data_IF_066106552908
#
_entry.id   IF_066106552908
#
_cell.length_a   1.000
_cell.length_b   1.000
_cell.length_c   1.000
_cell.angle_alpha   90.00
_cell.angle_beta   90.00
_cell.angle_gamma   90.00
#
_symmetry.space_group_name_H-M   'P 1'
#
loop_
_entity.id
_entity.type
_entity.pdbx_description
1 polymer ?
#
# COMPACT_ATOMS: atom_id res chain seq x y z
N UNK A 1 -1.93 67.98 -57.99
CA UNK A 1 -2.34 67.19 -58.67
C UNK A 1 -2.78 65.80 -57.15
N UNK A 2 -4.01 65.39 -57.27
CA UNK A 2 -4.32 64.83 -55.77
C UNK A 2 -4.25 63.66 -56.47
N UNK A 3 -3.94 62.71 -54.94
CA UNK A 3 -4.76 61.31 -54.67
C UNK A 3 -5.10 60.59 -53.68
N UNK A 4 -6.16 60.93 -53.34
CA UNK A 4 -6.55 59.79 -51.89
C UNK A 4 -6.03 59.00 -51.62
N UNK A 5 -5.82 58.17 -50.53
CA UNK A 5 -5.50 56.57 -50.84
C UNK A 5 -6.79 56.27 -49.18
N UNK A 6 -8.01 55.63 -49.04
CA UNK A 6 -8.44 55.23 -47.79
C UNK A 6 -7.57 53.86 -47.50
N UNK A 7 -7.38 54.08 -46.01
CA UNK A 7 -6.96 53.56 -45.39
C UNK A 7 -8.07 51.86 -44.62
N UNK A 8 -7.78 50.78 -45.44
CA UNK A 8 -8.34 49.50 -45.15
C UNK A 8 -7.88 49.46 -43.96
N UNK A 9 -8.99 49.31 -43.02
CA UNK A 9 -8.26 48.58 -41.72
C UNK A 9 -8.56 47.14 -41.60
N UNK A 10 -7.24 46.51 -41.05
CA UNK A 10 -7.25 45.07 -41.20
C UNK A 10 -7.05 44.59 -39.38
N UNK A 11 -8.47 44.41 -39.10
CA UNK A 11 -8.87 43.81 -37.72
C UNK A 11 -8.00 42.43 -37.42
N UNK A 12 -6.99 42.62 -37.12
CA UNK A 12 -6.09 41.13 -36.73
C UNK A 12 -7.31 40.78 -35.46
N UNK A 13 -7.75 39.68 -35.47
CA UNK A 13 -8.81 38.49 -34.47
C UNK A 13 -7.38 38.05 -34.18
N UNK A 14 -6.81 37.83 -33.15
CA UNK A 14 -5.93 37.15 -32.14
C UNK A 14 -6.74 36.08 -31.68
N UNK A 15 -6.16 34.83 -32.23
CA UNK A 15 -7.44 33.71 -31.73
C UNK A 15 -6.07 33.17 -30.51
N UNK A 16 -6.69 33.63 -29.22
CA UNK A 16 -5.53 33.02 -27.94
C UNK A 16 -6.39 31.33 -28.00
N UNK A 17 -5.84 30.67 -28.20
CA UNK A 17 -5.56 29.29 -27.98
C UNK A 17 -5.06 28.63 -26.81
N UNK A 18 -5.97 28.73 -25.73
CA UNK A 18 -5.70 28.35 -24.83
C UNK A 18 -5.43 26.80 -24.78
N UNK A 19 -4.12 26.72 -24.47
CA UNK A 19 -3.34 25.30 -24.29
C UNK A 19 -3.62 25.02 -23.13
N UNK A 20 -5.03 24.14 -22.69
CA UNK A 20 -4.81 23.04 -21.14
C UNK A 20 -4.02 22.54 -21.27
N UNK A 21 -2.94 22.93 -20.64
CA UNK A 21 -1.97 21.78 -20.63
C UNK A 21 -2.85 20.76 -19.00
N UNK A 22 -3.01 19.63 -19.84
CA UNK A 22 -3.77 18.65 -19.03
C UNK A 22 -2.78 17.87 -18.34
N UNK A 23 -2.50 18.04 -16.82
CA UNK A 23 -1.55 17.26 -16.09
C UNK A 23 -2.00 16.29 -16.09
N UNK A 24 -1.49 15.59 -17.04
CA UNK A 24 -1.29 13.76 -17.41
C UNK A 24 -0.01 13.71 -16.24
N UNK A 25 -0.88 13.26 -14.64
CA UNK A 25 -0.40 12.56 -13.83
C UNK A 25 -0.65 11.36 -14.28
N UNK A 26 0.77 10.76 -14.59
CA UNK A 26 1.25 9.58 -14.77
C UNK A 26 0.66 8.64 -13.38
N UNK A 27 -0.72 7.71 -13.64
CA UNK A 27 -0.84 6.71 -12.32
C UNK A 27 0.54 6.01 -11.99
N UNK A 28 1.53 6.46 -11.33
CA UNK A 28 2.42 6.02 -10.36
C UNK A 28 1.88 4.14 -10.26
N UNK A 29 1.67 3.31 -10.89
CA UNK A 29 1.29 1.85 -11.06
C UNK A 29 2.11 1.57 -10.15
N UNK A 30 2.37 2.50 -8.60
CA UNK A 30 2.80 2.00 -7.43
C UNK A 30 1.94 1.77 -6.85
N UNK A 31 1.74 0.14 -5.97
CA UNK A 31 0.79 -0.56 -5.10
C UNK A 31 -0.04 -0.93 -5.11
N UNK A 32 0.06 -1.55 -6.38
CA UNK A 32 -0.76 -2.92 -6.33
C UNK A 32 -0.39 -4.50 -6.09
N UNK A 33 0.80 -4.26 -5.58
CA UNK A 33 1.46 -5.64 -5.01
C UNK A 33 0.75 -5.88 -3.52
N UNK A 34 0.04 -5.20 -3.26
CA UNK A 34 -0.66 -5.93 -2.04
C UNK A 34 -1.95 -6.80 -2.28
N UNK A 35 -2.59 -6.25 -2.85
CA UNK A 35 -3.84 -6.82 -3.67
C UNK A 35 -3.91 -8.09 -4.47
N UNK A 36 -2.92 -8.56 -4.90
CA UNK A 36 -3.36 -9.96 -5.76
C UNK A 36 -2.25 -10.85 -5.48
N UNK A 37 -2.20 -12.49 -5.62
CA UNK A 37 -1.36 -13.47 -5.08
C UNK A 37 -0.31 -12.98 -6.33
N UNK A 38 1.00 -13.88 -5.89
CA UNK A 38 2.02 -13.48 -7.31
C UNK A 38 1.82 -15.09 -7.64
N UNK A 39 2.50 -14.44 -9.12
CA UNK A 39 1.78 -15.62 -10.56
C UNK A 39 3.73 -16.60 -10.44
N UNK A 40 4.24 -15.55 -10.77
CA UNK A 40 5.35 -16.10 -10.78
C UNK A 40 6.66 -15.57 -9.53
N UNK A 41 6.96 -16.38 -8.53
CA UNK A 41 7.71 -15.96 -7.08
C UNK A 41 9.12 -16.59 -7.79
N UNK A 42 9.74 -15.09 -7.40
CA UNK A 42 11.21 -14.75 -7.42
C UNK A 42 11.75 -14.74 -6.11
N UNK A 43 12.62 -15.44 -5.89
CA UNK A 43 13.17 -15.61 -4.45
C UNK A 43 14.25 -14.52 -4.32
N UNK A 44 14.29 -13.42 -4.89
CA UNK A 44 15.52 -12.07 -4.71
C UNK A 44 14.53 -11.38 -4.75
N UNK A 45 13.17 -10.50 -5.61
CA UNK A 45 12.43 -9.84 -4.71
C UNK A 45 12.06 -9.41 -3.77
N UNK A 46 11.90 -8.52 -3.00
CA UNK A 46 11.39 -8.25 -2.21
C UNK A 46 9.97 -7.76 -2.92
N UNK A 47 9.22 -8.20 -1.85
CA UNK A 47 7.51 -8.21 -2.62
C UNK A 47 7.27 -7.37 -1.12
N UNK A 48 7.61 -6.48 -0.11
CA UNK A 48 7.15 -5.51 1.26
C UNK A 48 8.32 -4.37 0.85
N UNK A 49 8.16 -3.47 -0.84
CA UNK A 49 8.75 -2.30 -0.64
C UNK A 49 8.64 -1.10 0.35
N UNK A 50 7.35 -1.49 0.85
CA UNK A 50 7.04 -0.22 1.94
C UNK A 50 6.98 -1.02 3.02
N UNK A 51 8.02 -0.05 3.91
CA UNK A 51 7.81 -0.77 5.11
C UNK A 51 7.27 -0.05 6.26
N UNK A 52 6.15 -0.78 7.02
CA UNK A 52 5.72 0.20 8.19
C UNK A 52 6.44 0.60 9.33
N UNK A 53 6.75 1.93 9.56
CA UNK A 53 7.08 1.74 11.17
C UNK A 53 6.58 2.43 12.21
N UNK A 54 6.29 2.32 13.41
CA UNK A 54 5.70 1.90 14.59
C UNK A 54 6.72 2.82 15.29
N UNK A 55 6.15 4.41 15.53
CA UNK A 55 6.88 5.36 16.47
C UNK A 55 6.39 5.18 18.30
N UNK A 56 4.94 4.99 18.48
CA UNK A 56 4.32 5.15 19.45
C UNK A 56 3.98 3.34 19.92
N UNK A 57 3.84 2.64 18.94
CA UNK A 57 2.93 1.36 19.24
C UNK A 57 4.46 0.19 20.02
N UNK A 58 4.39 1.01 21.29
CA UNK A 58 5.78 -0.18 21.47
C UNK A 58 5.37 -1.80 21.76
N UNK A 59 4.10 -2.16 21.88
CA UNK A 59 4.06 -3.63 21.99
C UNK A 59 3.39 -4.10 20.62
N UNK A 60 4.01 -3.26 19.28
CA UNK A 60 3.98 -4.16 17.56
C UNK A 60 5.63 -4.14 17.32
N UNK A 61 5.75 -5.36 17.07
CA UNK A 61 7.29 -5.04 15.98
C UNK A 61 7.53 -5.90 14.37
N UNK A 62 7.20 -5.70 13.64
CA UNK A 62 7.50 -5.88 12.25
C UNK A 62 8.06 -6.18 11.92
N UNK A 63 9.34 -7.38 11.35
CA UNK A 63 10.30 -7.72 11.23
C UNK A 63 9.81 -8.44 9.55
N UNK A 64 10.50 -7.56 8.44
CA UNK A 64 10.19 -8.04 7.03
C UNK A 64 11.01 -8.86 6.77
N UNK A 65 10.75 -9.64 5.42
CA UNK A 65 11.73 -10.71 4.36
C UNK A 65 10.99 -10.71 3.39
N UNK A 66 11.52 -11.03 2.50
CA UNK A 66 11.49 -10.86 0.78
C UNK A 66 9.90 -11.19 0.74
N UNK A 67 9.40 -12.36 1.25
CA UNK A 67 8.12 -13.13 0.75
C UNK A 67 7.07 -13.07 1.79
N UNK A 68 7.60 -12.50 3.14
CA UNK A 68 7.07 -13.21 4.14
C UNK A 68 7.24 -11.88 5.22
N UNK A 69 6.53 -11.14 6.27
CA UNK A 69 6.95 -10.63 7.81
C UNK A 69 5.99 -10.98 8.77
N UNK A 70 6.80 -10.75 10.10
CA UNK A 70 6.45 -11.20 10.92
C UNK A 70 6.23 -10.50 11.78
N UNK A 71 4.74 -10.59 13.14
CA UNK A 71 4.58 -9.48 13.32
C UNK A 71 4.37 -10.24 15.23
N UNK A 72 4.83 -9.34 15.79
CA UNK A 72 4.75 -9.80 17.18
C UNK A 72 3.81 -8.73 17.95
N UNK A 73 3.04 -9.05 19.03
CA UNK A 73 1.71 -7.78 19.85
C UNK A 73 2.34 -8.58 21.09
N UNK A 74 2.90 -7.89 21.74
CA UNK A 74 3.38 -7.87 23.50
C UNK A 74 1.97 -7.38 23.68
N UNK A 75 0.96 -7.63 24.75
CA UNK A 75 0.37 -7.36 25.57
C UNK A 75 1.36 -6.96 26.78
N UNK A 76 1.17 -5.80 27.53
CA UNK A 76 1.69 -5.51 28.86
C UNK A 76 0.32 -6.08 30.06
N UNK A 77 0.73 -7.35 30.54
CA UNK A 77 -0.01 -7.62 31.99
C UNK A 77 0.90 -7.68 32.81
N UNK A 78 0.60 -6.87 33.94
CA UNK A 78 0.90 -7.18 35.62
C UNK A 78 1.30 -8.37 36.17
N UNK A 79 0.40 -9.20 35.59
CA UNK A 79 -0.04 -10.69 35.84
C UNK A 79 0.72 -11.66 34.64
N UNK A 80 0.28 -11.69 33.94
CA UNK A 80 0.85 -12.69 32.60
C UNK A 80 0.86 -11.93 31.34
N UNK A 81 2.15 -11.14 31.36
CA UNK A 81 2.68 -10.53 29.79
C UNK A 81 2.29 -11.77 28.73
N UNK A 82 1.43 -11.63 27.61
CA UNK A 82 1.13 -12.37 26.55
C UNK A 82 1.63 -11.78 25.39
N UNK A 83 2.76 -12.59 24.54
CA UNK A 83 3.08 -12.60 23.19
C UNK A 83 2.49 -13.21 22.16
N UNK A 84 1.96 -12.69 21.36
CA UNK A 84 1.63 -13.20 19.83
C UNK A 84 2.17 -13.12 18.90
N UNK A 85 2.58 -14.14 18.15
CA UNK A 85 3.69 -14.08 17.02
C UNK A 85 2.96 -14.83 15.75
N UNK A 86 2.68 -14.10 14.72
CA UNK A 86 1.93 -14.27 13.54
C UNK A 86 3.77 -13.98 12.33
N UNK A 87 2.94 -15.23 11.16
CA UNK A 87 3.92 -15.13 10.11
C UNK A 87 3.47 -14.77 9.14
N UNK A 88 2.80 -13.15 8.26
CA UNK A 88 1.95 -13.31 6.86
C UNK A 88 3.12 -13.64 5.34
N UNK A 89 2.26 -14.39 5.56
CA UNK A 89 3.02 -15.12 3.68
C UNK A 89 2.40 -14.26 3.12
N UNK A 90 3.18 -13.71 1.84
CA UNK A 90 2.41 -13.31 0.69
C UNK A 90 1.80 -14.15 -0.57
N UNK A 91 0.71 -14.24 -0.37
CA UNK A 91 -0.15 -15.58 -1.15
C UNK A 91 0.55 -15.72 -2.64
N UNK A 92 0.64 -17.07 -3.16
CA UNK A 92 1.49 -17.27 -4.15
C UNK A 92 3.04 -17.28 -4.10
N UNK A 93 3.53 -17.09 -2.84
CA UNK A 93 5.15 -17.28 -2.16
C UNK A 93 4.70 -18.30 -1.53
N UNK A 94 6.22 -19.13 -2.10
CA UNK A 94 6.70 -20.39 -1.21
C UNK A 94 6.16 -20.61 0.24
N UNK A 95 5.80 -21.30 1.44
CA UNK A 95 6.27 -20.94 2.69
C UNK A 95 7.23 -21.25 3.09
N UNK A 96 7.62 -20.18 3.87
CA UNK A 96 9.07 -20.11 4.92
C UNK A 96 9.50 -21.25 5.45
N UNK A 97 10.70 -21.88 5.33
CA UNK A 97 11.48 -22.68 6.66
C UNK A 97 11.36 -21.80 7.31
N UNK A 98 10.95 -22.09 8.76
CA UNK A 98 11.06 -21.00 10.05
C UNK A 98 11.64 -22.22 10.69
N UNK A 99 12.28 -21.52 12.13
CA UNK A 99 13.00 -22.43 13.28
C UNK A 99 13.03 -21.91 14.22
N UNK A 100 13.06 -22.41 15.64
CA UNK A 100 12.46 -21.92 17.21
C UNK A 100 10.90 -21.33 17.07
N UNK A 101 11.22 -20.52 18.19
CA UNK A 101 9.67 -19.75 18.25
C UNK A 101 8.74 -19.76 16.86
N UNK A 102 9.04 -19.59 15.88
CA UNK A 102 8.50 -18.88 14.60
C UNK A 102 8.20 -20.73 14.08
N UNK A 103 8.53 -21.31 14.02
CA UNK A 103 8.01 -22.91 13.44
C UNK A 103 7.09 -23.18 13.62
N UNK A 104 6.14 -22.29 15.06
CA UNK A 104 4.94 -22.89 15.87
C UNK A 104 3.99 -21.76 15.62
N UNK A 105 4.35 -20.52 15.17
CA UNK A 105 3.74 -19.24 14.79
C UNK A 105 2.80 -19.81 13.94
N UNK A 106 1.65 -18.87 13.84
CA UNK A 106 0.28 -19.10 13.22
C UNK A 106 0.54 -18.14 11.40
N UNK A 107 0.60 -18.84 10.90
CA UNK A 107 0.85 -18.53 9.47
C UNK A 107 -0.54 -17.84 8.69
N UNK A 108 -0.25 -16.67 8.11
CA UNK A 108 -1.46 -16.40 7.70
C UNK A 108 -1.06 -15.72 5.99
N UNK A 109 -2.04 -16.33 5.03
CA UNK A 109 -1.69 -15.23 3.92
C UNK A 109 -2.54 -14.30 3.53
N UNK A 110 -1.54 -13.31 2.91
CA UNK A 110 -1.46 -12.12 2.60
C UNK A 110 -1.88 -11.70 1.34
N UNK A 111 -2.60 -10.63 1.02
CA UNK A 111 -3.83 -10.19 1.59
C UNK A 111 -4.88 -11.03 2.15
N UNK A 112 -5.40 -10.86 2.85
CA UNK A 112 -6.53 -11.79 3.65
C UNK A 112 -8.08 -11.21 3.10
N UNK A 113 -8.62 -12.02 2.54
CA UNK A 113 -9.79 -11.98 1.83
C UNK A 113 -10.78 -11.50 3.14
N UNK A 114 -11.03 -12.44 4.14
CA UNK A 114 -11.97 -12.45 5.34
C UNK A 114 -11.51 -11.93 6.59
N UNK A 115 -11.54 -11.42 7.46
CA UNK A 115 -11.56 -11.10 8.77
C UNK A 115 -12.67 -10.99 9.55
N UNK A 116 -12.55 -11.91 10.69
CA UNK A 116 -13.69 -11.77 11.75
C UNK A 116 -13.29 -10.87 12.95
N UNK A 117 -13.72 -10.08 13.52
CA UNK A 117 -13.60 -8.97 14.29
C UNK A 117 -14.79 -9.10 15.73
N UNK A 118 -14.18 -9.81 16.71
CA UNK A 118 -15.08 -9.62 17.96
C UNK A 118 -14.51 -8.88 19.26
N UNK A 119 -15.19 -8.22 19.31
CA UNK A 119 -15.16 -7.52 20.89
C UNK A 119 -15.72 -7.83 21.33
N UNK A 120 -15.43 -7.91 22.52
CA UNK A 120 -16.59 -8.08 23.83
C UNK A 120 -17.22 -6.55 24.91
N UNK A 121 -16.28 -5.57 24.10
CA UNK A 121 -17.17 -4.11 24.63
C UNK A 121 -17.99 -3.38 23.44
N UNK A 122 -17.91 -3.90 22.21
CA UNK A 122 -18.94 -3.08 21.21
C UNK A 122 -19.52 -3.84 20.66
N UNK A 123 -20.61 -4.34 20.26
CA UNK A 123 -21.62 -4.65 19.16
C UNK A 123 -21.49 -3.75 17.79
N UNK A 124 -20.40 -4.05 17.05
CA UNK A 124 -20.85 -3.31 15.78
C UNK A 124 -21.74 -3.75 15.28
N UNK A 125 -23.00 -2.67 14.80
CA UNK A 125 -23.98 -3.38 14.19
C UNK A 125 -23.27 -2.59 12.73
N UNK A 126 -22.99 -3.91 11.94
CA UNK A 126 -22.67 -3.40 10.59
C UNK A 126 -24.45 -3.42 9.77
N UNK A 127 -24.89 -2.52 9.19
CA UNK A 127 -25.95 -2.64 8.28
C UNK A 127 -25.42 -2.88 6.87
#
# INVERSE_FOLDING_TARGET
MHIHHPIAGLTVVALVLAALVGCSGSPNSSTQSGRSCIKNFDPQKDYFPEKATFSDARGITVSYHKSYKVVTIKHPSNTSPRKATYVLVQCGAPKPSLTGDLATAQRISIPTTRVALGSTTEPLKFQ
#
